data_IF_945022810987
#
_entry.id   IF_945022810987
#
_cell.length_a   1.000
_cell.length_b   1.000
_cell.length_c   1.000
_cell.angle_alpha   90.00
_cell.angle_beta   90.00
_cell.angle_gamma   90.00
#
_symmetry.space_group_name_H-M   'P 1'
#
loop_
_entity.id
_entity.type
_entity.pdbx_description
1 polymer ?
2 non-polymer ?
3 non-polymer ?
4 non-polymer ?
5 water ?
#
# COMPACT_ATOMS: atom_id res chain seq x y z
N UNK A 1 -23.40 -1.23 -12.89
CA UNK A 1 -22.49 -1.69 -11.85
C UNK A 1 -21.47 -2.71 -12.34
N UNK A 2 -20.49 -2.99 -11.49
CA UNK A 2 -19.46 -3.99 -11.75
C UNK A 2 -18.66 -4.18 -10.47
N UNK A 3 -17.97 -5.31 -10.37
CA UNK A 3 -17.11 -5.54 -9.21
C UNK A 3 -15.86 -4.68 -9.31
N UNK A 4 -15.57 -3.93 -8.24
CA UNK A 4 -14.46 -2.98 -8.25
C UNK A 4 -13.16 -3.68 -8.62
N UNK A 5 -12.40 -3.06 -9.51
CA UNK A 5 -11.19 -3.63 -10.04
C UNK A 5 -9.96 -2.89 -9.51
N UNK A 6 -8.96 -3.66 -9.11
CA UNK A 6 -7.75 -3.15 -8.49
C UNK A 6 -6.58 -3.30 -9.46
N UNK A 7 -5.70 -2.30 -9.48
CA UNK A 7 -4.45 -2.36 -10.21
C UNK A 7 -3.33 -1.97 -9.28
N UNK A 8 -2.19 -2.65 -9.41
CA UNK A 8 -0.98 -2.35 -8.65
C UNK A 8 0.09 -1.93 -9.65
N UNK A 9 0.62 -0.72 -9.46
CA UNK A 9 1.56 -0.11 -10.39
C UNK A 9 2.90 0.09 -9.68
N UNK A 10 3.95 -0.56 -10.18
CA UNK A 10 5.30 -0.33 -9.69
C UNK A 10 5.99 0.69 -10.58
N UNK A 11 6.59 1.71 -9.96
CA UNK A 11 7.23 2.80 -10.68
C UNK A 11 8.71 2.85 -10.27
N UNK A 12 9.59 2.67 -11.24
CA UNK A 12 11.01 2.68 -10.95
C UNK A 12 11.48 1.32 -10.44
N UNK A 13 12.75 1.26 -10.10
CA UNK A 13 13.40 0.01 -9.71
C UNK A 13 12.77 -0.73 -8.55
N UNK A 14 12.73 -0.07 -7.38
CA UNK A 14 12.15 -0.70 -6.21
C UNK A 14 10.69 -1.07 -6.42
N UNK A 15 9.94 -0.20 -7.10
CA UNK A 15 8.53 -0.50 -7.35
C UNK A 15 8.35 -1.69 -8.27
N UNK A 16 9.18 -1.75 -9.34
CA UNK A 16 9.24 -2.92 -10.22
C UNK A 16 9.61 -4.18 -9.44
N UNK A 17 10.60 -4.07 -8.55
CA UNK A 17 11.02 -5.19 -7.70
C UNK A 17 9.83 -5.70 -6.88
N UNK A 18 9.12 -4.77 -6.26
CA UNK A 18 7.99 -5.15 -5.40
C UNK A 18 6.90 -5.84 -6.22
N UNK A 19 6.64 -5.35 -7.43
CA UNK A 19 5.67 -5.99 -8.31
C UNK A 19 6.11 -7.42 -8.64
N UNK A 20 7.38 -7.60 -9.03
CA UNK A 20 7.87 -8.94 -9.37
C UNK A 20 7.71 -9.90 -8.20
N UNK A 21 8.09 -9.46 -7.00
CA UNK A 21 8.00 -10.36 -5.85
C UNK A 21 6.55 -10.66 -5.49
N UNK A 22 5.66 -9.67 -5.65
CA UNK A 22 4.24 -9.90 -5.39
C UNK A 22 3.66 -10.91 -6.37
N UNK A 23 4.11 -10.88 -7.62
CA UNK A 23 3.69 -11.87 -8.60
C UNK A 23 4.26 -13.25 -8.26
N UNK A 24 5.54 -13.30 -7.87
CA UNK A 24 6.12 -14.56 -7.38
C UNK A 24 5.28 -15.15 -6.26
N UNK A 25 4.82 -14.29 -5.33
CA UNK A 25 4.10 -14.75 -4.16
C UNK A 25 2.71 -15.27 -4.50
N UNK A 26 2.15 -14.86 -5.63
CA UNK A 26 0.80 -15.26 -6.01
C UNK A 26 -0.23 -14.21 -5.65
N UNK A 27 -0.92 -13.69 -6.65
CA UNK A 27 -1.92 -12.64 -6.42
C UNK A 27 -3.04 -12.80 -7.43
N UNK A 28 -4.27 -12.92 -6.93
CA UNK A 28 -5.45 -13.10 -7.78
C UNK A 28 -6.21 -11.78 -7.91
N UNK A 29 -6.89 -11.63 -9.04
CA UNK A 29 -7.89 -10.57 -9.26
C UNK A 29 -7.29 -9.18 -9.22
N UNK A 30 -6.00 -9.04 -9.49
CA UNK A 30 -5.34 -7.74 -9.52
C UNK A 30 -4.48 -7.68 -10.78
N UNK A 31 -4.54 -6.57 -11.48
CA UNK A 31 -3.70 -6.39 -12.64
C UNK A 31 -2.43 -5.66 -12.23
N UNK A 32 -1.28 -6.20 -12.59
CA UNK A 32 -0.01 -5.56 -12.29
C UNK A 32 0.48 -4.76 -13.49
N UNK A 33 1.03 -3.58 -13.22
CA UNK A 33 1.58 -2.70 -14.25
C UNK A 33 2.98 -2.29 -13.81
N UNK A 34 3.96 -2.50 -14.67
CA UNK A 34 5.33 -2.09 -14.41
C UNK A 34 5.63 -0.85 -15.25
N UNK A 35 6.11 0.21 -14.58
CA UNK A 35 6.47 1.46 -15.24
C UNK A 35 7.93 1.76 -14.94
N UNK A 36 8.72 2.04 -15.97
CA UNK A 36 10.12 2.36 -15.73
C UNK A 36 10.69 3.12 -16.93
N UNK A 37 11.72 3.92 -16.66
CA UNK A 37 12.57 4.45 -17.72
C UNK A 37 13.53 3.38 -18.23
N UNK A 38 13.94 2.49 -17.32
CA UNK A 38 14.97 1.48 -17.52
C UNK A 38 14.38 0.31 -18.32
N UNK A 39 14.69 0.25 -19.61
CA UNK A 39 14.19 -0.83 -20.45
C UNK A 39 14.75 -2.18 -20.10
N UNK A 40 16.00 -2.24 -19.63
CA UNK A 40 16.57 -3.51 -19.22
C UNK A 40 15.78 -4.14 -18.08
N UNK A 41 15.45 -3.35 -17.07
CA UNK A 41 14.64 -3.83 -15.95
C UNK A 41 13.24 -4.21 -16.42
N UNK A 42 12.64 -3.38 -17.29
CA UNK A 42 11.30 -3.68 -17.76
C UNK A 42 11.25 -5.00 -18.51
N UNK A 43 12.30 -5.31 -19.26
CA UNK A 43 12.32 -6.56 -20.02
C UNK A 43 12.26 -7.76 -19.09
N UNK A 44 12.74 -7.61 -17.86
CA UNK A 44 12.72 -8.69 -16.88
C UNK A 44 11.48 -8.68 -16.01
N UNK A 45 10.61 -7.70 -16.16
CA UNK A 45 9.41 -7.62 -15.34
C UNK A 45 8.51 -8.82 -15.59
N UNK A 46 7.90 -9.33 -14.52
CA UNK A 46 6.90 -10.39 -14.63
C UNK A 46 5.50 -9.84 -14.87
N UNK A 47 5.35 -8.52 -14.98
CA UNK A 47 4.04 -7.90 -15.08
C UNK A 47 3.45 -8.09 -16.47
N UNK A 48 2.14 -8.32 -16.50
CA UNK A 48 1.42 -8.48 -17.76
C UNK A 48 1.52 -7.22 -18.62
N UNK A 49 1.53 -6.05 -17.97
CA UNK A 49 1.49 -4.77 -18.65
C UNK A 49 2.75 -4.00 -18.30
N UNK A 50 3.45 -3.50 -19.32
CA UNK A 50 4.71 -2.80 -19.15
C UNK A 50 4.69 -1.48 -19.91
N UNK A 51 5.15 -0.42 -19.27
CA UNK A 51 5.22 0.91 -19.90
C UNK A 51 6.63 1.44 -19.71
N UNK A 52 7.34 1.60 -20.81
CA UNK A 52 8.64 2.28 -20.81
C UNK A 52 8.35 3.75 -20.98
N UNK A 53 8.60 4.53 -19.94
CA UNK A 53 8.35 5.96 -19.99
C UNK A 53 9.65 6.68 -20.30
N UNK A 54 9.54 7.86 -20.91
CA UNK A 54 10.73 8.63 -21.19
C UNK A 54 11.64 8.02 -22.23
N UNK A 55 11.07 7.32 -23.21
CA UNK A 55 11.86 6.73 -24.29
C UNK A 55 12.72 7.79 -24.98
N UNK A 56 12.13 8.93 -25.33
CA UNK A 56 12.92 9.97 -25.98
C UNK A 56 13.90 10.60 -25.00
N UNK A 57 13.56 10.60 -23.71
CA UNK A 57 14.33 11.34 -22.72
C UNK A 57 15.57 10.59 -22.29
N UNK A 58 15.42 9.29 -21.95
CA UNK A 58 16.52 8.50 -21.44
C UNK A 58 16.97 7.40 -22.39
N UNK A 59 16.21 7.13 -23.45
CA UNK A 59 16.57 6.11 -24.44
C UNK A 59 16.84 4.76 -23.79
N UNK A 60 15.98 4.39 -22.84
CA UNK A 60 15.99 3.08 -22.23
C UNK A 60 16.87 2.94 -21.00
N UNK A 61 17.66 3.96 -20.68
CA UNK A 61 18.38 3.99 -19.41
C UNK A 61 17.46 4.48 -18.29
N UNK A 62 17.89 4.24 -17.06
CA UNK A 62 17.27 4.87 -15.91
C UNK A 62 17.47 6.38 -15.93
N UNK A 63 16.94 7.02 -14.89
CA UNK A 63 16.96 8.47 -14.73
C UNK A 63 18.20 8.97 -13.98
N UNK A 64 19.10 8.09 -13.57
CA UNK A 64 20.37 8.54 -13.00
C UNK A 64 20.27 9.49 -11.83
N UNK A 65 19.32 9.24 -10.93
CA UNK A 65 19.13 9.97 -9.67
C UNK A 65 18.60 11.40 -9.83
N UNK A 66 18.10 11.77 -11.00
CA UNK A 66 17.55 13.10 -11.21
C UNK A 66 16.04 12.98 -11.24
N UNK A 67 15.33 13.36 -10.16
CA UNK A 67 13.87 13.19 -10.16
C UNK A 67 13.17 13.99 -11.24
N UNK A 68 13.78 15.06 -11.72
CA UNK A 68 13.17 15.82 -12.80
C UNK A 68 13.06 14.98 -14.07
N UNK A 69 13.99 14.05 -14.27
CA UNK A 69 13.93 13.18 -15.43
C UNK A 69 12.78 12.18 -15.29
N UNK A 70 12.61 11.58 -14.11
CA UNK A 70 11.47 10.71 -13.89
C UNK A 70 10.15 11.42 -14.12
N UNK A 71 10.05 12.67 -13.64
CA UNK A 71 8.81 13.43 -13.80
C UNK A 71 8.55 13.71 -15.27
N UNK A 72 9.56 14.20 -15.98
CA UNK A 72 9.40 14.51 -17.41
C UNK A 72 9.11 13.24 -18.20
N UNK A 73 9.70 12.12 -17.80
CA UNK A 73 9.45 10.86 -18.47
C UNK A 73 7.99 10.46 -18.36
N UNK A 74 7.43 10.58 -17.15
CA UNK A 74 6.01 10.28 -16.94
C UNK A 74 5.13 11.21 -17.74
N UNK A 75 5.48 12.50 -17.78
CA UNK A 75 4.72 13.46 -18.56
C UNK A 75 4.79 13.15 -20.05
N UNK A 76 5.97 12.77 -20.56
CA UNK A 76 6.09 12.43 -21.97
C UNK A 76 5.16 11.27 -22.33
N UNK A 77 5.00 10.30 -21.43
CA UNK A 77 4.20 9.09 -21.65
C UNK A 77 2.83 9.16 -21.02
N UNK A 78 2.31 10.33 -20.74
CA UNK A 78 1.03 10.44 -20.11
C UNK A 78 -0.12 9.64 -20.73
N UNK A 79 -0.22 9.64 -22.04
CA UNK A 79 -1.33 8.92 -22.65
C UNK A 79 -1.19 7.41 -22.47
N UNK A 80 0.05 6.91 -22.55
CA UNK A 80 0.29 5.49 -22.31
C UNK A 80 -0.09 5.11 -20.87
N UNK A 81 0.22 5.97 -19.92
CA UNK A 81 -0.14 5.70 -18.53
C UNK A 81 -1.65 5.74 -18.37
N UNK A 82 -2.33 6.72 -18.98
CA UNK A 82 -3.79 6.77 -18.94
C UNK A 82 -4.41 5.47 -19.44
N UNK A 83 -3.94 5.00 -20.61
CA UNK A 83 -4.52 3.81 -21.22
C UNK A 83 -4.32 2.57 -20.35
N UNK A 84 -3.19 2.49 -19.65
CA UNK A 84 -2.93 1.34 -18.80
C UNK A 84 -3.78 1.36 -17.53
N UNK A 85 -4.13 2.55 -17.03
CA UNK A 85 -4.96 2.66 -15.83
C UNK A 85 -6.44 2.50 -16.14
N UNK A 86 -6.88 2.92 -17.33
CA UNK A 86 -8.29 3.07 -17.65
C UNK A 86 -9.10 1.84 -17.22
N UNK A 87 -10.18 2.09 -16.48
CA UNK A 87 -11.03 1.04 -15.97
C UNK A 87 -10.81 0.71 -14.50
N UNK A 88 -9.66 1.06 -13.95
CA UNK A 88 -9.42 0.73 -12.54
C UNK A 88 -10.32 1.54 -11.62
N UNK A 89 -10.91 0.85 -10.63
CA UNK A 89 -11.58 1.55 -9.55
C UNK A 89 -10.61 1.98 -8.45
N UNK A 90 -9.53 1.23 -8.27
CA UNK A 90 -8.54 1.51 -7.24
C UNK A 90 -7.16 1.19 -7.80
N UNK A 91 -6.21 2.10 -7.53
CA UNK A 91 -4.84 1.98 -8.04
C UNK A 91 -3.91 2.11 -6.86
N UNK A 92 -3.02 1.14 -6.69
CA UNK A 92 -1.93 1.24 -5.74
C UNK A 92 -0.67 1.58 -6.51
N UNK A 93 0.01 2.65 -6.13
CA UNK A 93 1.26 3.06 -6.75
C UNK A 93 2.37 2.82 -5.75
N UNK A 94 3.31 1.96 -6.09
CA UNK A 94 4.41 1.64 -5.19
C UNK A 94 5.74 2.00 -5.84
N UNK A 95 6.62 2.59 -5.04
CA UNK A 95 7.85 3.16 -5.57
C UNK A 95 8.80 3.38 -4.41
N UNK A 96 10.10 3.34 -4.69
CA UNK A 96 11.10 3.68 -3.70
C UNK A 96 11.52 5.12 -3.95
N UNK A 97 11.31 5.97 -2.94
CA UNK A 97 11.70 7.36 -3.12
C UNK A 97 13.20 7.55 -2.93
N UNK A 98 13.75 8.50 -3.68
CA UNK A 98 15.14 8.84 -3.53
C UNK A 98 15.92 8.80 -4.84
N UNK A 99 15.49 7.94 -5.78
CA UNK A 99 16.12 7.84 -7.09
C UNK A 99 15.53 8.80 -8.10
N UNK A 100 15.89 8.58 -9.37
CA UNK A 100 15.47 9.49 -10.41
C UNK A 100 14.09 9.18 -10.94
N UNK A 101 13.76 7.91 -11.12
CA UNK A 101 12.51 7.55 -11.77
C UNK A 101 11.34 7.58 -10.79
N UNK A 102 11.40 6.78 -9.72
CA UNK A 102 10.28 6.74 -8.78
C UNK A 102 9.96 8.11 -8.18
N UNK A 103 10.99 8.83 -7.72
CA UNK A 103 10.77 10.10 -7.04
C UNK A 103 9.98 11.07 -7.90
N UNK A 104 10.32 11.14 -9.18
CA UNK A 104 9.67 12.06 -10.11
C UNK A 104 8.45 11.49 -10.80
N UNK A 105 8.51 10.21 -11.21
CA UNK A 105 7.40 9.67 -12.00
C UNK A 105 6.23 9.20 -11.14
N UNK A 106 6.48 8.61 -9.97
CA UNK A 106 5.35 8.07 -9.21
C UNK A 106 4.29 9.11 -8.87
N UNK A 107 4.62 10.35 -8.47
CA UNK A 107 3.53 11.32 -8.24
C UNK A 107 2.74 11.67 -9.50
N UNK A 108 3.37 11.63 -10.68
CA UNK A 108 2.65 11.87 -11.93
C UNK A 108 1.69 10.72 -12.20
N UNK A 109 2.19 9.49 -12.06
CA UNK A 109 1.34 8.32 -12.21
C UNK A 109 0.15 8.39 -11.25
N UNK A 110 0.41 8.71 -9.97
CA UNK A 110 -0.68 8.83 -9.00
C UNK A 110 -1.65 9.93 -9.40
N UNK A 111 -1.14 11.07 -9.86
CA UNK A 111 -2.01 12.16 -10.29
C UNK A 111 -2.90 11.73 -11.45
N UNK A 112 -2.33 11.01 -12.42
CA UNK A 112 -3.13 10.55 -13.56
C UNK A 112 -4.21 9.61 -13.07
N UNK A 113 -3.85 8.68 -12.17
CA UNK A 113 -4.82 7.71 -11.68
C UNK A 113 -5.99 8.40 -11.01
N UNK A 114 -5.71 9.45 -10.23
CA UNK A 114 -6.77 10.14 -9.50
C UNK A 114 -7.61 10.99 -10.43
N UNK A 115 -6.98 11.61 -11.43
CA UNK A 115 -7.75 12.36 -12.42
C UNK A 115 -8.61 11.44 -13.26
N UNK A 116 -8.16 10.20 -13.53
CA UNK A 116 -8.96 9.17 -14.20
C UNK A 116 -10.07 8.61 -13.31
N UNK A 117 -10.20 9.04 -12.05
CA UNK A 117 -11.31 8.65 -11.21
C UNK A 117 -11.05 7.50 -10.26
N UNK A 118 -9.82 6.97 -10.23
CA UNK A 118 -9.51 5.84 -9.36
C UNK A 118 -9.16 6.33 -7.96
N UNK A 119 -9.64 5.59 -6.96
CA UNK A 119 -9.13 5.74 -5.61
C UNK A 119 -7.65 5.37 -5.62
N UNK A 120 -6.78 6.30 -5.23
CA UNK A 120 -5.35 6.16 -5.51
C UNK A 120 -4.56 6.14 -4.20
N UNK A 121 -3.89 5.01 -3.95
CA UNK A 121 -3.12 4.81 -2.72
C UNK A 121 -1.65 4.65 -3.09
N UNK A 122 -0.78 5.40 -2.43
CA UNK A 122 0.66 5.26 -2.62
C UNK A 122 1.24 4.46 -1.46
N UNK A 123 2.15 3.55 -1.79
CA UNK A 123 2.95 2.85 -0.79
C UNK A 123 4.40 3.04 -1.22
N UNK A 124 5.14 3.89 -0.49
CA UNK A 124 6.48 4.25 -0.93
C UNK A 124 7.45 4.05 0.21
N UNK A 125 8.72 3.82 -0.13
CA UNK A 125 9.78 3.77 0.88
C UNK A 125 10.58 5.06 0.89
N UNK A 126 11.13 5.39 2.06
CA UNK A 126 12.21 6.36 2.16
C UNK A 126 13.54 5.62 2.17
N UNK A 127 14.60 6.24 1.68
CA UNK A 127 15.89 5.54 1.60
C UNK A 127 16.49 5.29 2.97
N UNK A 128 17.36 4.29 3.03
CA UNK A 128 18.16 4.06 4.23
C UNK A 128 18.99 5.30 4.55
N UNK A 129 19.19 5.55 5.85
CA UNK A 129 20.08 6.65 6.23
C UNK A 129 21.48 6.45 5.65
N UNK A 130 21.94 5.20 5.48
CA UNK A 130 23.28 5.01 4.93
C UNK A 130 23.40 5.45 3.47
N UNK A 131 22.29 5.80 2.82
CA UNK A 131 22.39 6.31 1.46
C UNK A 131 22.67 7.81 1.42
N UNK A 132 22.63 8.50 2.56
CA UNK A 132 23.09 9.86 2.66
C UNK A 132 21.96 10.87 2.70
N UNK A 133 22.34 12.10 3.06
CA UNK A 133 21.37 13.16 3.30
C UNK A 133 20.73 13.65 2.01
N UNK A 134 21.52 13.73 0.94
CA UNK A 134 20.97 14.20 -0.34
C UNK A 134 19.88 13.26 -0.83
N UNK A 135 20.12 11.95 -0.79
CA UNK A 135 19.09 11.00 -1.18
C UNK A 135 17.85 11.12 -0.29
N UNK A 136 18.06 11.33 1.02
CA UNK A 136 16.93 11.47 1.93
C UNK A 136 16.14 12.74 1.61
N UNK A 137 16.82 13.85 1.30
CA UNK A 137 16.14 15.10 1.00
C UNK A 137 15.36 14.99 -0.30
N UNK A 138 15.98 14.42 -1.33
CA UNK A 138 15.30 14.17 -2.59
C UNK A 138 14.07 13.31 -2.39
N UNK A 139 14.20 12.26 -1.59
CA UNK A 139 13.06 11.40 -1.33
C UNK A 139 11.96 12.14 -0.59
N UNK A 140 12.33 13.05 0.33
CA UNK A 140 11.31 13.76 1.09
C UNK A 140 10.48 14.64 0.17
N UNK A 141 11.13 15.26 -0.82
CA UNK A 141 10.39 16.02 -1.81
C UNK A 141 9.47 15.11 -2.61
N UNK A 142 9.92 13.88 -2.92
CA UNK A 142 9.05 12.93 -3.57
C UNK A 142 7.85 12.54 -2.73
N UNK A 143 8.08 12.30 -1.43
CA UNK A 143 6.97 11.94 -0.54
C UNK A 143 5.94 13.05 -0.50
N UNK A 144 6.40 14.30 -0.43
CA UNK A 144 5.48 15.43 -0.41
C UNK A 144 4.69 15.53 -1.71
N UNK A 145 5.36 15.33 -2.85
CA UNK A 145 4.64 15.34 -4.12
C UNK A 145 3.66 14.19 -4.19
N UNK A 146 4.05 13.02 -3.66
CA UNK A 146 3.15 11.88 -3.60
C UNK A 146 1.92 12.21 -2.78
N UNK A 147 2.14 12.84 -1.61
CA UNK A 147 1.02 13.13 -0.73
C UNK A 147 0.01 14.05 -1.42
N UNK A 148 0.52 15.00 -2.21
CA UNK A 148 -0.34 15.94 -2.93
C UNK A 148 -1.10 15.30 -4.07
N UNK A 149 -0.71 14.11 -4.51
CA UNK A 149 -1.28 13.47 -5.70
C UNK A 149 -2.19 12.29 -5.40
N UNK A 150 -2.05 11.66 -4.24
CA UNK A 150 -2.79 10.45 -3.92
C UNK A 150 -4.00 10.79 -3.05
N UNK A 151 -4.87 9.80 -2.91
CA UNK A 151 -5.91 9.86 -1.89
C UNK A 151 -5.35 9.54 -0.51
N UNK A 152 -4.56 8.46 -0.42
CA UNK A 152 -3.92 8.08 0.85
C UNK A 152 -2.50 7.59 0.58
N UNK A 153 -1.62 7.83 1.54
CA UNK A 153 -0.20 7.54 1.41
C UNK A 153 0.29 6.73 2.60
N UNK A 154 0.94 5.60 2.31
CA UNK A 154 1.63 4.78 3.31
C UNK A 154 3.13 4.90 3.03
N UNK A 155 3.90 5.34 4.03
CA UNK A 155 5.34 5.52 3.91
C UNK A 155 6.04 4.51 4.80
N UNK A 156 6.98 3.78 4.21
CA UNK A 156 7.81 2.82 4.92
C UNK A 156 9.24 3.36 4.91
N UNK A 157 9.76 3.91 6.01
CA UNK A 157 11.18 4.27 6.01
C UNK A 157 12.02 3.00 5.98
N UNK A 158 12.93 2.91 4.99
CA UNK A 158 13.72 1.69 4.89
C UNK A 158 14.53 1.45 6.16
N UNK A 159 14.88 2.51 6.90
CA UNK A 159 15.58 2.31 8.18
C UNK A 159 14.80 1.40 9.11
N UNK A 160 13.49 1.32 9.00
CA UNK A 160 12.74 0.44 9.87
C UNK A 160 13.06 -1.01 9.62
N UNK A 161 13.51 -1.33 8.42
CA UNK A 161 13.91 -2.71 8.15
C UNK A 161 15.08 -3.12 9.03
N UNK A 162 15.91 -2.17 9.44
CA UNK A 162 17.00 -2.49 10.35
C UNK A 162 16.52 -2.86 11.75
N UNK A 163 15.24 -2.63 12.06
CA UNK A 163 14.66 -3.00 13.35
C UNK A 163 14.11 -4.42 13.40
N UNK A 164 13.97 -5.10 12.26
CA UNK A 164 13.35 -6.41 12.20
C UNK A 164 14.31 -7.48 11.69
N UNK A 165 15.58 -7.16 11.56
CA UNK A 165 16.59 -8.11 11.07
C UNK A 165 17.56 -8.41 12.20
N UNK A 166 18.20 -9.57 12.12
CA UNK A 166 19.40 -9.75 12.91
C UNK A 166 20.59 -9.44 12.00
N UNK A 167 21.82 -9.63 12.50
CA UNK A 167 22.97 -9.25 11.71
C UNK A 167 23.17 -10.10 10.46
N UNK A 168 22.47 -11.24 10.36
CA UNK A 168 22.61 -12.15 9.23
C UNK A 168 21.39 -12.21 8.31
N UNK A 169 20.28 -11.56 8.65
CA UNK A 169 19.09 -11.67 7.81
C UNK A 169 19.39 -11.19 6.39
N UNK A 170 19.17 -12.02 5.36
CA UNK A 170 19.46 -11.57 3.99
C UNK A 170 18.68 -10.32 3.63
N UNK A 171 19.36 -9.41 2.92
CA UNK A 171 18.71 -8.18 2.46
C UNK A 171 17.44 -8.49 1.69
N UNK A 172 17.46 -9.55 0.87
CA UNK A 172 16.25 -9.82 0.09
C UNK A 172 15.12 -10.28 0.98
N UNK A 173 15.43 -10.99 2.08
CA UNK A 173 14.38 -11.37 3.03
C UNK A 173 13.78 -10.14 3.71
N UNK A 174 14.61 -9.15 4.03
CA UNK A 174 14.09 -7.91 4.61
C UNK A 174 13.17 -7.20 3.63
N UNK A 175 13.57 -7.16 2.36
CA UNK A 175 12.73 -6.51 1.34
C UNK A 175 11.36 -7.19 1.26
N UNK A 176 11.32 -8.52 1.38
CA UNK A 176 10.04 -9.23 1.33
C UNK A 176 9.15 -8.84 2.50
N UNK A 177 9.72 -8.55 3.67
CA UNK A 177 8.91 -8.11 4.79
C UNK A 177 8.23 -6.78 4.49
N UNK A 178 8.96 -5.85 3.87
CA UNK A 178 8.36 -4.60 3.47
C UNK A 178 7.23 -4.81 2.47
N UNK A 179 7.40 -5.80 1.58
CA UNK A 179 6.38 -6.07 0.54
C UNK A 179 5.05 -6.47 1.16
N UNK A 180 5.07 -7.11 2.34
CA UNK A 180 3.85 -7.57 2.98
C UNK A 180 2.85 -6.45 3.18
N UNK A 181 3.33 -5.23 3.44
CA UNK A 181 2.43 -4.13 3.74
C UNK A 181 1.45 -3.92 2.60
N UNK A 182 1.97 -3.68 1.39
CA UNK A 182 1.12 -3.50 0.22
C UNK A 182 0.36 -4.78 -0.12
N UNK A 183 1.06 -5.89 -0.19
CA UNK A 183 0.45 -7.13 -0.61
C UNK A 183 -0.76 -7.55 0.20
N UNK A 184 -0.62 -7.54 1.49
CA UNK A 184 -1.76 -7.93 2.32
C UNK A 184 -2.82 -6.85 2.36
N UNK A 185 -2.45 -5.58 2.18
CA UNK A 185 -3.46 -4.55 2.02
C UNK A 185 -4.30 -4.77 0.78
N UNK A 186 -3.66 -5.09 -0.34
CA UNK A 186 -4.39 -5.42 -1.55
C UNK A 186 -5.29 -6.64 -1.33
N UNK A 187 -4.72 -7.70 -0.74
CA UNK A 187 -5.51 -8.91 -0.53
C UNK A 187 -6.71 -8.65 0.39
N UNK A 188 -6.52 -7.79 1.40
CA UNK A 188 -7.62 -7.44 2.29
C UNK A 188 -8.75 -6.73 1.58
N UNK A 189 -8.41 -5.71 0.77
CA UNK A 189 -9.47 -4.98 0.07
C UNK A 189 -10.13 -5.86 -0.97
N UNK A 190 -9.36 -6.73 -1.62
CA UNK A 190 -9.93 -7.69 -2.56
C UNK A 190 -10.99 -8.57 -1.86
N UNK A 191 -10.65 -9.11 -0.68
CA UNK A 191 -11.60 -9.94 0.04
C UNK A 191 -12.82 -9.15 0.45
N UNK A 192 -12.62 -7.89 0.82
CA UNK A 192 -13.72 -7.04 1.26
C UNK A 192 -14.73 -6.84 0.14
N UNK A 193 -14.23 -6.59 -1.08
CA UNK A 193 -15.10 -6.40 -2.25
C UNK A 193 -15.85 -7.69 -2.57
N UNK A 194 -15.15 -8.83 -2.49
CA UNK A 194 -15.66 -10.08 -3.03
C UNK A 194 -16.68 -10.77 -2.15
N UNK A 195 -16.67 -10.51 -0.85
CA UNK A 195 -17.48 -11.26 0.10
C UNK A 195 -18.49 -10.32 0.71
N UNK A 196 -19.75 -10.77 0.81
CA UNK A 196 -20.79 -10.06 1.52
C UNK A 196 -20.72 -10.46 2.99
N UNK A 197 -20.20 -9.58 3.83
CA UNK A 197 -20.04 -9.93 5.23
C UNK A 197 -21.34 -9.89 6.01
N UNK A 198 -21.34 -10.61 7.13
CA UNK A 198 -22.50 -10.59 8.03
C UNK A 198 -22.80 -9.17 8.50
N UNK A 199 -21.76 -8.37 8.74
CA UNK A 199 -21.88 -6.92 8.78
C UNK A 199 -20.97 -6.44 7.65
N UNK A 200 -21.58 -6.02 6.53
CA UNK A 200 -20.81 -5.89 5.30
C UNK A 200 -20.07 -4.56 5.21
N UNK A 201 -18.84 -4.62 4.70
CA UNK A 201 -18.14 -3.46 4.16
C UNK A 201 -17.91 -3.68 2.67
N UNK A 202 -17.97 -2.62 1.88
CA UNK A 202 -17.70 -2.75 0.44
C UNK A 202 -16.86 -1.56 -0.01
N UNK A 203 -16.69 -1.43 -1.33
CA UNK A 203 -15.76 -0.43 -1.86
C UNK A 203 -16.21 0.99 -1.51
N UNK A 204 -17.52 1.25 -1.39
CA UNK A 204 -17.94 2.58 -0.97
C UNK A 204 -17.45 2.93 0.43
N UNK A 205 -17.35 1.94 1.31
CA UNK A 205 -16.79 2.19 2.64
C UNK A 205 -15.30 2.46 2.57
N UNK A 206 -14.60 1.71 1.71
CA UNK A 206 -13.19 1.98 1.47
C UNK A 206 -13.00 3.42 0.99
N UNK A 207 -13.82 3.85 0.02
CA UNK A 207 -13.72 5.23 -0.46
C UNK A 207 -13.97 6.23 0.65
N UNK A 208 -14.93 5.97 1.53
CA UNK A 208 -15.23 6.95 2.58
C UNK A 208 -14.04 7.15 3.50
N UNK A 209 -13.35 6.05 3.84
CA UNK A 209 -12.24 6.17 4.77
C UNK A 209 -10.96 6.64 4.07
N UNK A 210 -10.78 6.36 2.79
CA UNK A 210 -9.50 6.61 2.13
C UNK A 210 -9.47 7.79 1.16
N UNK A 211 -10.62 8.29 0.71
CA UNK A 211 -10.61 9.36 -0.29
C UNK A 211 -10.12 10.68 0.31
N UNK A 212 -9.11 11.29 -0.35
CA UNK A 212 -8.66 12.64 -0.01
C UNK A 212 -8.23 12.75 1.46
N UNK A 213 -7.37 11.83 1.92
CA UNK A 213 -7.09 11.70 3.34
C UNK A 213 -5.65 11.91 3.78
N UNK A 214 -4.66 11.70 2.93
CA UNK A 214 -3.27 11.90 3.34
C UNK A 214 -2.67 10.63 3.93
N UNK A 215 -2.01 10.77 5.07
CA UNK A 215 -1.30 9.65 5.67
C UNK A 215 -2.26 8.55 6.13
N UNK A 216 -1.81 7.30 6.04
CA UNK A 216 -2.65 6.17 6.38
C UNK A 216 -1.82 5.08 7.05
N UNK A 217 -2.50 4.27 7.84
CA UNK A 217 -1.97 3.01 8.31
C UNK A 217 -2.88 1.91 7.79
N UNK A 218 -2.27 0.87 7.24
CA UNK A 218 -2.97 -0.36 6.94
C UNK A 218 -2.27 -1.48 7.70
N UNK A 219 -3.07 -2.38 8.28
CA UNK A 219 -2.45 -3.44 9.06
C UNK A 219 -3.39 -4.60 9.26
N UNK A 220 -2.82 -5.73 9.65
CA UNK A 220 -3.61 -6.93 9.80
C UNK A 220 -3.01 -7.75 10.93
N UNK A 221 -3.89 -8.38 11.71
CA UNK A 221 -3.48 -9.21 12.83
C UNK A 221 -4.26 -10.52 12.91
N UNK A 222 -3.52 -11.62 12.98
CA UNK A 222 -4.10 -12.95 13.06
C UNK A 222 -3.69 -13.55 14.40
N UNK A 223 -4.66 -14.08 15.15
CA UNK A 223 -4.33 -14.72 16.42
C UNK A 223 -5.33 -15.84 16.70
N UNK A 224 -5.06 -16.59 17.77
CA UNK A 224 -5.91 -17.70 18.14
C UNK A 224 -5.84 -17.88 19.64
N UNK A 225 -6.73 -18.73 20.15
CA UNK A 225 -6.71 -19.07 21.55
C UNK A 225 -7.27 -17.98 22.46
N UNK A 226 -6.71 -17.94 23.67
CA UNK A 226 -7.35 -17.31 24.83
C UNK A 226 -7.78 -15.88 24.55
N UNK A 227 -6.82 -15.02 24.25
CA UNK A 227 -7.08 -13.59 24.05
C UNK A 227 -6.99 -13.20 22.58
N UNK A 228 -7.56 -14.03 21.69
CA UNK A 228 -7.26 -13.91 20.27
C UNK A 228 -7.69 -12.56 19.70
N UNK A 229 -8.81 -12.00 20.16
CA UNK A 229 -9.32 -10.78 19.53
C UNK A 229 -8.46 -9.57 19.89
N UNK A 230 -8.12 -9.42 21.18
CA UNK A 230 -7.23 -8.34 21.59
C UNK A 230 -5.88 -8.49 20.90
N UNK A 231 -5.34 -9.71 20.84
CA UNK A 231 -4.04 -9.95 20.22
C UNK A 231 -4.06 -9.58 18.74
N UNK A 232 -5.05 -10.07 18.01
CA UNK A 232 -5.12 -9.77 16.58
C UNK A 232 -5.31 -8.28 16.33
N UNK A 233 -6.14 -7.62 17.14
CA UNK A 233 -6.31 -6.18 17.02
C UNK A 233 -4.99 -5.45 17.26
N UNK A 234 -4.26 -5.85 18.30
CA UNK A 234 -2.96 -5.24 18.58
C UNK A 234 -1.99 -5.45 17.43
N UNK A 235 -1.99 -6.64 16.83
CA UNK A 235 -1.06 -6.89 15.73
C UNK A 235 -1.45 -6.09 14.49
N UNK A 236 -2.74 -5.83 14.30
CA UNK A 236 -3.16 -5.11 13.11
C UNK A 236 -2.71 -3.66 13.11
N UNK A 237 -2.59 -3.03 14.29
CA UNK A 237 -2.40 -1.59 14.39
C UNK A 237 -0.97 -1.21 14.78
N UNK A 238 -0.04 -2.16 14.78
CA UNK A 238 1.31 -1.91 15.29
C UNK A 238 2.40 -2.49 14.37
N UNK A 239 2.51 -1.95 13.15
CA UNK A 239 3.63 -2.45 12.35
C UNK A 239 4.92 -1.71 12.71
N UNK A 240 6.03 -2.42 12.88
CA UNK A 240 7.31 -1.73 13.09
C UNK A 240 7.79 -0.96 11.87
N UNK A 241 7.14 -1.11 10.71
CA UNK A 241 7.69 -0.60 9.46
C UNK A 241 7.07 0.71 9.00
N UNK A 242 5.95 1.13 9.57
CA UNK A 242 5.22 2.25 9.03
C UNK A 242 5.60 3.54 9.75
N UNK A 243 5.70 4.61 8.98
CA UNK A 243 5.97 5.94 9.51
C UNK A 243 4.79 6.48 10.30
N UNK A 244 3.57 6.18 9.87
CA UNK A 244 2.35 6.67 10.48
C UNK A 244 1.80 5.63 11.45
N UNK A 245 1.74 5.97 12.73
CA UNK A 245 1.13 5.06 13.69
C UNK A 245 -0.37 5.32 13.81
N UNK A 246 -1.05 4.40 14.50
CA UNK A 246 -2.49 4.51 14.71
C UNK A 246 -2.83 5.74 15.54
N UNK A 247 -1.90 6.18 16.40
CA UNK A 247 -2.20 7.27 17.31
C UNK A 247 -2.59 8.50 16.52
N UNK A 248 -3.75 9.07 16.86
CA UNK A 248 -4.28 10.22 16.16
C UNK A 248 -5.32 9.90 15.11
N UNK A 249 -5.57 8.63 14.81
CA UNK A 249 -6.47 8.30 13.71
C UNK A 249 -7.88 8.78 14.03
N UNK A 250 -8.49 9.44 13.06
CA UNK A 250 -9.86 9.92 13.18
C UNK A 250 -10.86 9.04 12.45
N UNK A 251 -10.49 8.53 11.28
CA UNK A 251 -11.29 7.55 10.54
C UNK A 251 -10.63 6.18 10.57
N UNK A 252 -11.42 5.15 10.83
CA UNK A 252 -10.95 3.76 10.78
C UNK A 252 -11.96 2.91 10.04
N UNK A 253 -11.48 2.07 9.14
CA UNK A 253 -12.25 0.95 8.62
C UNK A 253 -11.67 -0.29 9.29
N UNK A 254 -12.52 -1.05 9.97
CA UNK A 254 -12.03 -2.22 10.68
C UNK A 254 -12.93 -3.41 10.38
N UNK A 255 -12.32 -4.51 10.00
CA UNK A 255 -13.07 -5.74 9.77
C UNK A 255 -12.53 -6.82 10.70
N UNK A 256 -13.43 -7.64 11.22
CA UNK A 256 -13.06 -8.84 11.97
C UNK A 256 -13.60 -10.05 11.23
N UNK A 257 -12.72 -11.02 10.96
CA UNK A 257 -13.15 -12.29 10.39
C UNK A 257 -12.82 -13.38 11.39
N UNK A 258 -13.80 -14.25 11.65
CA UNK A 258 -13.58 -15.40 12.50
C UNK A 258 -14.48 -16.53 12.08
N UNK A 259 -14.31 -17.67 12.74
CA UNK A 259 -15.20 -18.78 12.52
C UNK A 259 -16.53 -18.55 13.22
N UNK A 260 -17.35 -19.61 13.21
CA UNK A 260 -18.67 -19.53 13.85
C UNK A 260 -18.58 -19.25 15.34
N UNK A 261 -17.40 -19.33 15.94
CA UNK A 261 -17.26 -19.07 17.36
C UNK A 261 -17.05 -17.59 17.66
N UNK A 262 -16.88 -16.75 16.63
CA UNK A 262 -16.66 -15.32 16.85
C UNK A 262 -17.73 -14.72 17.76
N UNK A 263 -17.31 -14.19 18.92
CA UNK A 263 -18.26 -13.74 19.92
C UNK A 263 -18.47 -12.23 19.84
N UNK A 264 -19.65 -11.79 20.27
CA UNK A 264 -19.92 -10.35 20.32
C UNK A 264 -18.95 -9.66 21.26
N UNK A 265 -18.66 -10.30 22.40
CA UNK A 265 -17.79 -9.68 23.38
C UNK A 265 -16.39 -9.46 22.80
N UNK A 266 -15.85 -10.47 22.13
CA UNK A 266 -14.50 -10.30 21.61
C UNK A 266 -14.47 -9.30 20.46
N UNK A 267 -15.55 -9.19 19.68
CA UNK A 267 -15.64 -8.13 18.68
C UNK A 267 -15.53 -6.76 19.33
N UNK A 268 -16.27 -6.55 20.43
CA UNK A 268 -16.15 -5.31 21.17
C UNK A 268 -14.72 -5.10 21.67
N UNK A 269 -14.12 -6.14 22.28
CA UNK A 269 -12.74 -6.05 22.75
C UNK A 269 -11.81 -5.52 21.66
N UNK A 270 -11.92 -6.10 20.46
CA UNK A 270 -11.04 -5.71 19.37
C UNK A 270 -11.29 -4.27 18.94
N UNK A 271 -12.57 -3.91 18.81
CA UNK A 271 -12.90 -2.55 18.41
C UNK A 271 -12.42 -1.54 19.45
N UNK A 272 -12.55 -1.90 20.73
CA UNK A 272 -12.06 -1.04 21.82
C UNK A 272 -10.55 -0.84 21.74
N UNK A 273 -9.79 -1.89 21.40
CA UNK A 273 -8.33 -1.78 21.29
C UNK A 273 -7.98 -0.71 20.27
N UNK A 274 -8.66 -0.71 19.14
CA UNK A 274 -8.41 0.28 18.09
C UNK A 274 -8.82 1.66 18.57
N UNK A 275 -9.96 1.75 19.26
CA UNK A 275 -10.41 3.03 19.79
C UNK A 275 -9.40 3.63 20.76
N UNK A 276 -8.96 2.85 21.75
CA UNK A 276 -8.10 3.43 22.80
C UNK A 276 -6.68 3.66 22.29
N UNK A 277 -6.17 2.77 21.42
CA UNK A 277 -4.84 2.96 20.89
C UNK A 277 -4.78 4.18 19.98
N UNK A 278 -5.87 4.47 19.27
CA UNK A 278 -5.95 5.72 18.51
C UNK A 278 -5.86 6.92 19.42
N UNK A 279 -6.31 6.80 20.66
CA UNK A 279 -6.39 7.93 21.60
C UNK A 279 -7.16 9.09 20.97
N UNK A 280 -8.19 8.75 20.19
CA UNK A 280 -9.10 9.73 19.62
C UNK A 280 -10.51 9.18 19.68
N UNK A 281 -11.48 10.05 19.46
CA UNK A 281 -12.82 9.59 19.09
C UNK A 281 -12.74 9.23 17.61
N UNK A 282 -12.77 7.95 17.32
CA UNK A 282 -12.56 7.47 15.95
C UNK A 282 -13.91 7.24 15.29
N UNK A 283 -14.08 7.79 14.09
CA UNK A 283 -15.19 7.40 13.23
C UNK A 283 -14.94 6.00 12.66
N UNK A 284 -15.41 4.98 13.34
CA UNK A 284 -15.19 3.60 12.90
C UNK A 284 -16.27 3.19 11.91
N UNK A 285 -15.85 2.54 10.84
CA UNK A 285 -16.74 1.79 9.97
C UNK A 285 -16.38 0.33 10.20
N UNK A 286 -17.30 -0.42 10.81
CA UNK A 286 -17.03 -1.72 11.38
C UNK A 286 -17.67 -2.81 10.54
N UNK A 287 -16.92 -3.88 10.27
CA UNK A 287 -17.44 -5.01 9.53
C UNK A 287 -17.10 -6.31 10.24
N UNK A 288 -17.85 -7.36 9.88
CA UNK A 288 -17.67 -8.70 10.43
C UNK A 288 -17.95 -9.73 9.35
N UNK A 289 -17.12 -10.76 9.28
CA UNK A 289 -17.32 -11.89 8.38
C UNK A 289 -17.16 -13.17 9.16
N UNK A 290 -18.11 -14.09 9.01
CA UNK A 290 -17.98 -15.44 9.53
C UNK A 290 -17.47 -16.31 8.40
N UNK A 291 -16.25 -16.83 8.56
CA UNK A 291 -15.68 -17.80 7.63
C UNK A 291 -15.62 -19.14 8.34
N UNK A 292 -16.57 -20.05 8.10
CA UNK A 292 -16.57 -21.32 8.84
C UNK A 292 -15.32 -22.15 8.58
N UNK A 293 -14.61 -21.91 7.48
CA UNK A 293 -13.35 -22.60 7.24
C UNK A 293 -12.31 -22.25 8.30
N UNK A 294 -12.47 -21.13 8.98
CA UNK A 294 -11.63 -20.84 10.13
C UNK A 294 -12.12 -21.67 11.31
N UNK A 295 -11.16 -22.16 12.11
CA UNK A 295 -11.53 -22.84 13.34
C UNK A 295 -11.42 -21.87 14.50
N UNK A 296 -10.23 -21.78 15.09
CA UNK A 296 -10.01 -20.92 16.24
C UNK A 296 -9.28 -19.64 15.88
N UNK A 297 -9.07 -19.37 14.59
CA UNK A 297 -8.34 -18.18 14.17
C UNK A 297 -9.29 -16.98 14.04
N UNK A 298 -8.79 -15.82 14.43
CA UNK A 298 -9.45 -14.54 14.19
C UNK A 298 -8.51 -13.66 13.38
N UNK A 299 -9.06 -12.88 12.45
CA UNK A 299 -8.25 -11.96 11.68
C UNK A 299 -8.86 -10.56 11.78
N UNK A 300 -8.05 -9.59 12.16
CA UNK A 300 -8.49 -8.20 12.29
C UNK A 300 -7.75 -7.38 11.25
N UNK A 301 -8.49 -6.64 10.43
CA UNK A 301 -7.85 -5.76 9.45
C UNK A 301 -8.28 -4.34 9.72
N UNK A 302 -7.31 -3.42 9.65
CA UNK A 302 -7.52 -2.01 10.00
C UNK A 302 -6.93 -1.13 8.90
N UNK A 303 -7.70 -0.16 8.43
CA UNK A 303 -7.14 0.99 7.73
C UNK A 303 -7.53 2.23 8.52
N UNK A 304 -6.53 3.05 8.85
CA UNK A 304 -6.75 4.24 9.66
C UNK A 304 -6.25 5.47 8.92
N UNK A 305 -7.08 6.51 8.88
CA UNK A 305 -6.74 7.77 8.23
C UNK A 305 -7.19 8.92 9.13
N UNK A 306 -7.11 10.13 8.61
CA UNK A 306 -7.62 11.28 9.34
C UNK A 306 -6.65 11.80 10.37
N UNK A 307 -5.35 11.69 10.10
CA UNK A 307 -4.35 12.25 11.01
C UNK A 307 -4.14 13.74 10.74
N UNK A 308 -4.01 14.10 9.47
CA UNK A 308 -3.80 15.49 9.09
C UNK A 308 -5.11 16.27 9.14
X LIG B 1 14.63 4.60 -9.47
X LIG B 1 15.49 5.67 -10.05
X LIG B 1 13.25 5.09 -9.06
X LIG B 1 14.50 3.41 -10.38
X LIG B 1 15.42 4.15 -8.13
X LIG B 1 15.21 2.77 -7.31
X LIG B 1 13.75 2.46 -7.15
X LIG B 1 16.06 1.67 -7.91
X LIG B 1 15.87 3.20 -5.91
X LIG B 1 15.32 4.27 -5.15
X LIG B 1 15.37 3.94 -3.66
X LIG B 1 14.46 2.88 -3.40
X LIG B 1 16.72 3.43 -3.24
X LIG B 1 17.52 4.57 -2.88
X LIG B 1 16.41 2.55 -2.08
X LIG B 1 16.23 3.32 -0.88
X LIG B 1 15.01 2.05 -2.35
X LIG B 1 14.86 0.70 -2.91
X LIG B 1 15.19 0.30 -4.16
X LIG B 1 14.80 -0.97 -4.37
X LIG B 1 14.17 -1.39 -3.25
X LIG B 1 13.51 -2.61 -2.76
X LIG B 1 13.42 -3.60 -3.52
X LIG B 1 12.99 -2.62 -1.54
X LIG B 1 13.05 -1.56 -0.70
X LIG B 1 12.52 -1.65 0.55
X LIG B 1 13.64 -0.40 -1.05
X LIG B 1 14.20 -0.27 -2.29
X LIG C 1 -17.83 -7.03 1.72
X LIG D 1 -3.35 -11.58 3.48
X LIG D 1 -4.36 -10.72 3.92
X LIG D 1 -4.91 -11.34 5.04
X LIG D 1 -6.08 -10.76 5.86
X LIG D 1 -7.07 -9.97 4.98
X LIG D 1 -8.26 -9.38 5.75
X LIG D 1 -10.22 -8.12 5.55
X LIG D 1 -10.70 -7.07 4.57
X LIG D 1 -13.01 -7.67 4.71
X LIG D 1 -12.80 -8.89 4.14
X LIG D 1 -13.90 -9.68 3.81
X LIG D 1 -15.17 -9.20 4.06
X LIG D 1 -15.36 -7.97 4.63
X LIG D 1 -16.78 -7.50 4.89
X LIG D 1 -4.57 -13.39 6.37
X LIG D 1 -0.88 -16.68 5.01
X LIG D 1 -2.04 -16.07 5.79
X LIG D 1 -2.78 -16.61 7.09
X LIG D 1 -3.89 -15.59 7.47
X LIG D 1 -4.86 -15.70 8.62
X LIG D 1 -2.82 -14.75 5.58
X LIG D 1 -2.40 -13.90 4.39
X LIG D 1 -3.32 -12.68 4.37
X LIG D 1 -14.27 -7.19 4.97
X LIG D 1 -10.04 -5.68 4.73
X LIG D 1 -8.92 -3.85 4.43
X LIG D 1 -8.02 -2.90 3.87
X LIG D 1 -6.96 -3.34 3.12
X LIG D 1 -6.05 -2.44 2.54
X LIG D 1 -6.16 -1.08 2.72
X LIG D 1 -5.12 -0.13 2.05
X LIG D 1 -7.24 -0.63 3.50
X LIG D 1 -8.15 -1.52 4.07
X LIG D 1 -9.66 -3.77 5.58
X LIG D 1 -16.24 -9.95 3.75
X LIG D 1 -14.42 -5.97 5.53
X LIG D 1 -4.95 1.10 2.53
X LIG D 1 -3.85 -0.57 2.14
X LIG D 1 -5.56 -0.03 0.77
X LIG D 1 -6.15 -13.80 6.29
X LIG D 1 -4.34 -12.61 7.80
X LIG D 1 -3.81 -14.56 6.50
X LIG D 1 -17.25 -7.07 6.20
X LIG D 1 -9.20 -5.05 3.94
X LIG D 1 -4.27 -12.49 5.29
X LIG D 1 -8.67 -9.89 6.73
X LIG D 1 -8.84 -8.21 5.28
X LIG D 1 -11.98 -6.83 5.08
X LIG D 1 -17.51 -7.52 3.99
X LIG D 1 -10.32 -4.89 5.72
X LIG D 1 -9.85 -2.42 6.92
#
# INVERSE_FOLDING_TARGET
GHMATLKVIGVGGGGNNAVNRMIDHGMNNVEFIAINTDGQALNLSKAESKIQIGEKLTRGLGAGANPEIGKKAAEESREQIEDAIQGADMVFVTSGMGGGTGTGAAPVVAKIAKEMGALTVGVVTRPFSFEGRKRQTQAAAGVEAMKAAVDTLIVIPNDRLLDIVDKSTPMMEAFKEADNVLRQGVQGISDLIAVSGEVNLDFADVKTIMSNQGSALMGIGVSSGENRAVEAAKKAISSPLLETSIVGAQGVLMNITGGESLSLFEAQEAADIVQDAADEDVNMIFGTVINPELQDEIVVTVIATGFD
GDP PB O1B O2B O3B O3A PA O1A O2A O5' C5' C4' O4' C3' O3' C2' O2' C1' N9 C8 N7 C5 C6 O6 N1 C2 N2 N3 C4
CA CA
DVX C10 C12 C13 C14 C15 C16 C19 C20 C22 C23 C24 C25 C27 C28 B50 C01 C02 C03 C04 C05 C07 C08 C09 C31 C33 C35 C36 C37 C38 C39 C40 C44 C45 C46 F26 F32 F41 F42 F43 F51 F52 N06 N29 N34 N49 O17 O18 O21 O30 O48 BR1
#
